data_IF_592684008595
#
_entry.id   IF_592684008595
#
_cell.length_a   1.000
_cell.length_b   1.000
_cell.length_c   1.000
_cell.angle_alpha   90.00
_cell.angle_beta   90.00
_cell.angle_gamma   90.00
#
_symmetry.space_group_name_H-M   'P 1'
#
loop_
_entity.id
_entity.type
_entity.pdbx_description
1 polymer ?
#
# COMPACT_ATOMS: atom_id res chain seq x y z
N UNK A 1 -2.68 19.10 -3.77
CA UNK A 1 -1.83 18.31 -3.51
C UNK A 1 -1.72 18.21 -2.35
N UNK A 2 -2.09 19.31 -1.07
CA UNK A 2 -1.38 19.46 0.48
C UNK A 2 -2.38 18.54 0.71
N UNK A 3 -3.83 18.13 0.29
CA UNK A 3 -5.03 17.56 1.60
C UNK A 3 -4.19 16.18 0.89
N UNK A 4 -3.81 15.67 0.00
CA UNK A 4 -3.32 14.38 -0.64
C UNK A 4 -2.16 13.87 0.60
N UNK A 5 -1.06 14.78 0.56
CA UNK A 5 -0.35 14.69 1.17
C UNK A 5 -0.50 14.67 2.52
N UNK A 6 -0.85 15.20 3.36
CA UNK A 6 -1.77 15.81 4.58
C UNK A 6 -2.82 14.65 4.93
N UNK A 7 -2.80 13.27 4.52
CA UNK A 7 -3.67 12.09 4.75
C UNK A 7 -5.23 12.14 4.39
N UNK A 8 -6.25 13.33 4.14
CA UNK A 8 -7.00 13.91 4.17
C UNK A 8 -8.21 13.14 2.91
N UNK A 9 -7.75 12.73 1.62
CA UNK A 9 -8.24 12.26 0.82
C UNK A 9 -7.20 10.98 -0.11
N UNK A 10 -7.95 10.00 -0.17
CA UNK A 10 -7.19 8.72 -0.93
C UNK A 10 -8.08 8.07 -1.86
N UNK A 11 -8.17 9.00 -2.88
CA UNK A 11 -9.08 8.59 -4.21
C UNK A 11 -8.84 8.92 -5.12
N UNK A 12 -8.63 7.99 -6.43
CA UNK A 12 -8.20 8.43 -7.56
C UNK A 12 -9.01 9.82 -8.05
N UNK A 13 -9.96 9.91 -7.72
CA UNK A 13 -11.29 11.27 -7.95
C UNK A 13 -11.13 12.33 -7.11
N UNK A 14 -11.47 13.19 -8.07
CA UNK A 14 -11.30 14.64 -6.86
C UNK A 14 -12.63 14.45 -5.86
N UNK A 15 -13.72 14.14 -5.90
CA UNK A 15 -15.24 14.16 -5.04
C UNK A 15 -15.05 14.56 -3.99
N UNK A 16 -14.15 13.81 -3.13
CA UNK A 16 -14.15 13.82 -1.71
C UNK A 16 -13.21 15.18 -1.64
N UNK A 17 -11.98 15.23 -2.77
CA UNK A 17 -11.37 16.79 -2.27
C UNK A 17 -12.22 17.68 -2.82
N UNK A 18 -13.41 17.75 -3.58
CA UNK A 18 -14.30 18.82 -3.44
C UNK A 18 -15.09 19.08 -2.32
N UNK A 19 -15.71 18.04 -1.33
CA UNK A 19 -16.31 17.96 -0.49
C UNK A 19 -15.62 18.41 1.01
N UNK A 20 -13.93 18.14 0.77
CA UNK A 20 -13.19 19.10 2.11
C UNK A 20 -13.13 20.35 1.48
N UNK A 21 -12.96 20.50 -0.09
CA UNK A 21 -12.71 22.06 -0.03
C UNK A 21 -14.30 23.02 0.25
N UNK A 22 -15.22 22.18 0.09
CA UNK A 22 -16.38 22.96 0.35
C UNK A 22 -16.79 23.22 1.82
N UNK A 23 -16.19 22.47 2.86
CA UNK A 23 -15.95 22.27 4.29
C UNK A 23 -15.25 23.14 4.60
N UNK A 24 -13.90 23.76 4.17
CA UNK A 24 -13.30 24.45 4.59
C UNK A 24 -13.59 26.22 3.97
N UNK A 25 -14.38 25.94 2.72
CA UNK A 25 -14.99 27.12 2.58
C UNK A 25 -16.40 27.98 3.55
N UNK A 26 -16.79 26.69 3.65
CA UNK A 26 -18.30 27.40 4.62
C UNK A 26 -17.84 27.62 6.28
N UNK A 27 -16.64 26.59 6.42
CA UNK A 27 -16.11 27.10 8.01
C UNK A 27 -15.32 28.42 7.68
N UNK A 28 -14.51 29.04 6.91
CA UNK A 28 -14.38 30.22 7.18
C UNK A 28 -15.44 31.22 6.57
N UNK A 29 -16.42 30.98 5.57
CA UNK A 29 -17.63 32.25 5.72
C UNK A 29 -18.11 32.40 6.92
N UNK A 30 -18.14 31.44 7.72
CA UNK A 30 -18.79 31.29 9.56
C UNK A 30 -17.96 32.52 9.75
N UNK A 31 -16.30 31.83 10.17
CA UNK A 31 -15.38 32.62 10.95
C UNK A 31 -15.89 34.32 10.11
N UNK A 32 -15.76 34.82 9.06
CA UNK A 32 -16.03 35.92 8.46
C UNK A 32 -16.76 36.46 8.72
N UNK A 33 -18.26 36.10 9.06
CA UNK A 33 -19.52 36.44 9.26
C UNK A 33 -19.40 36.92 11.23
N UNK A 34 -18.95 36.16 11.79
CA UNK A 34 -18.61 36.42 13.24
C UNK A 34 -17.82 37.47 13.48
N UNK A 35 -16.77 37.13 12.28
CA UNK A 35 -15.71 38.65 12.81
C UNK A 35 -16.15 39.98 12.53
N UNK A 36 -17.41 39.69 11.51
CA UNK A 36 -18.05 41.10 10.90
C UNK A 36 -19.35 41.48 12.48
N UNK A 37 -20.05 40.41 12.80
CA UNK A 37 -20.45 40.40 14.00
C UNK A 37 -20.06 41.26 15.04
N UNK A 38 -18.83 40.67 15.54
CA UNK A 38 -18.26 41.19 16.57
C UNK A 38 -17.18 42.40 16.47
N UNK A 39 -17.37 43.02 15.48
CA UNK A 39 -17.13 44.34 15.11
C UNK A 39 -18.27 45.41 15.31
N UNK A 40 -19.32 44.77 15.15
CA UNK A 40 -20.66 45.59 15.69
C UNK A 40 -21.04 45.63 16.91
N UNK A 41 -20.07 45.60 17.65
CA UNK A 41 -20.80 46.74 18.98
C UNK A 41 -21.08 48.26 18.92
N UNK A 42 -21.81 48.17 19.93
CA UNK A 42 -22.96 49.45 19.38
C UNK A 42 -22.45 51.21 19.55
N UNK A 43 -21.13 50.61 19.72
CA UNK A 43 -20.68 52.19 19.70
C UNK A 43 -19.93 53.61 18.98
N UNK A 44 -20.15 52.77 17.74
CA UNK A 44 -19.80 53.55 16.63
C UNK A 44 -21.03 53.58 14.90
N UNK A 45 -22.10 53.96 15.65
CA UNK A 45 -22.87 54.43 14.68
C UNK A 45 -22.43 55.44 14.22
N UNK A 46 -21.77 55.95 13.53
CA UNK A 46 -21.15 57.19 12.33
C UNK A 46 -19.96 57.06 11.86
N UNK A 47 -19.60 56.49 10.80
CA UNK A 47 -18.78 55.90 9.58
C UNK A 47 -18.79 55.06 8.53
N UNK A 48 -19.40 55.71 7.79
CA UNK A 48 -18.79 55.60 6.08
C UNK A 48 -19.25 53.82 5.87
N UNK A 49 -20.07 53.99 5.02
CA UNK A 49 -20.44 52.99 3.55
C UNK A 49 -19.41 53.11 2.95
N UNK A 50 -18.40 52.62 2.66
CA UNK A 50 -17.43 52.48 1.47
C UNK A 50 -16.60 52.12 2.15
N UNK A 51 -16.02 50.86 2.35
CA UNK A 51 -14.40 50.63 1.89
C UNK A 51 -14.76 48.80 2.08
N UNK A 52 -14.13 48.17 1.04
CA UNK A 52 -14.57 46.83 0.30
C UNK A 52 -13.23 46.18 1.09
N UNK A 53 -13.66 45.91 2.51
CA UNK A 53 -12.84 45.69 3.19
C UNK A 53 -12.33 44.19 2.95
N UNK A 54 -11.45 43.99 2.57
CA UNK A 54 -10.81 42.24 2.12
C UNK A 54 -9.90 41.61 3.38
N UNK A 55 -11.24 40.63 3.75
CA UNK A 55 -10.45 39.79 4.78
C UNK A 55 -9.64 38.31 4.17
N UNK A 56 -8.68 39.01 4.22
CA UNK A 56 -7.41 38.11 3.57
C UNK A 56 -7.65 36.93 5.19
N UNK A 57 -8.14 35.44 4.65
CA UNK A 57 -7.77 34.32 5.55
C UNK A 57 -6.95 33.01 5.20
N UNK A 58 -6.03 32.80 4.95
CA UNK A 58 -4.30 31.88 4.57
C UNK A 58 -4.91 30.52 5.75
N UNK A 59 -5.34 29.42 4.69
CA UNK A 59 -4.98 28.42 5.35
C UNK A 59 -4.24 27.82 5.58
N UNK A 60 -3.31 27.22 6.17
CA UNK A 60 -1.63 26.54 6.12
C UNK A 60 -1.77 25.09 6.37
N UNK A 61 -0.88 24.48 6.79
CA UNK A 61 -0.58 22.75 6.59
C UNK A 61 -0.74 22.50 8.56
N UNK A 62 -0.92 23.33 9.21
CA UNK A 62 -1.16 23.41 10.70
C UNK A 62 -2.45 24.05 11.69
N UNK A 63 -3.49 24.09 10.40
CA UNK A 63 -4.43 24.82 10.71
C UNK A 63 -5.45 24.28 10.38
N UNK A 64 -5.47 23.35 9.01
CA UNK A 64 -6.29 22.68 8.29
C UNK A 64 -7.31 21.79 8.81
N UNK A 65 -6.32 21.14 10.45
CA UNK A 65 -7.70 20.22 11.19
C UNK A 65 -8.60 20.89 11.44
N UNK A 66 -8.38 22.27 11.92
CA UNK A 66 -9.41 22.62 12.44
C UNK A 66 -10.62 23.20 11.45
N UNK A 67 -10.07 22.74 10.44
CA UNK A 67 -11.23 22.63 9.39
C UNK A 67 -12.20 21.53 8.46
N UNK A 68 -10.78 20.59 8.61
CA UNK A 68 -11.31 19.30 7.98
C UNK A 68 -11.61 18.22 8.89
N UNK A 69 -10.88 18.13 10.01
CA UNK A 69 -10.75 17.58 11.32
C UNK A 69 -9.21 17.02 11.26
N UNK A 70 -9.35 15.65 12.01
CA UNK A 70 -7.95 15.09 12.20
C UNK A 70 -7.97 13.80 10.99
N UNK A 71 -6.60 13.82 10.32
CA UNK A 71 -6.47 13.22 9.12
C UNK A 71 -7.18 11.92 8.91
N UNK A 72 -7.35 11.09 7.86
CA UNK A 72 -8.62 10.02 8.13
C UNK A 72 -7.53 8.48 7.58
N UNK A 73 -6.61 9.28 7.15
CA UNK A 73 -5.45 8.79 6.56
C UNK A 73 -4.34 8.42 6.60
N UNK A 74 -3.79 7.29 7.34
CA UNK A 74 -2.77 7.16 8.34
C UNK A 74 -1.78 6.81 6.97
N UNK A 75 -0.21 7.20 6.40
CA UNK A 75 0.25 6.93 5.21
C UNK A 75 0.09 5.34 4.68
N UNK A 76 0.05 5.34 3.40
CA UNK A 76 -0.20 4.17 2.66
C UNK A 76 1.28 2.87 3.28
N UNK A 77 2.21 3.66 4.16
CA UNK A 77 3.53 2.90 4.51
C UNK A 77 3.21 2.20 5.93
N UNK A 78 2.94 0.76 5.77
CA UNK A 78 2.49 0.27 6.94
C UNK A 78 4.29 0.18 7.67
N UNK A 79 5.07 0.41 7.09
CA UNK A 79 6.31 0.50 7.85
C UNK A 79 7.18 1.76 7.58
N UNK A 80 7.49 2.02 8.87
CA UNK A 80 8.59 3.29 8.98
C UNK A 80 10.00 3.46 8.50
N UNK A 81 10.93 2.13 8.11
CA UNK A 81 12.02 1.57 8.03
C UNK A 81 12.23 0.59 7.31
N UNK A 82 13.36 0.09 7.15
CA UNK A 82 14.02 -1.16 6.90
C UNK A 82 12.69 -2.05 6.97
N UNK A 83 12.33 -3.06 5.65
CA UNK A 83 12.15 -3.91 5.16
C UNK A 83 12.39 -4.90 6.36
N UNK A 84 12.00 -6.02 6.94
CA UNK A 84 12.18 -7.03 7.64
C UNK A 84 12.59 -8.55 6.75
N UNK A 85 13.67 -8.91 6.56
CA UNK A 85 13.76 -10.29 5.72
C UNK A 85 12.68 -11.01 5.65
N UNK A 86 11.65 -11.33 4.14
CA UNK A 86 10.76 -12.13 4.16
C UNK A 86 9.42 -11.02 3.98
N UNK A 87 9.70 -9.55 3.76
CA UNK A 87 8.75 -8.79 3.77
C UNK A 87 9.27 -7.58 2.23
N UNK A 88 8.06 -7.94 1.69
CA UNK A 88 8.40 -7.31 -0.12
C UNK A 88 6.77 -6.44 -0.45
N UNK A 89 7.22 -5.31 -0.60
CA UNK A 89 6.08 -4.43 -1.23
C UNK A 89 6.12 -4.64 -2.95
N UNK A 90 4.60 -5.15 -2.56
CA UNK A 90 3.85 -5.14 -3.83
C UNK A 90 2.23 -4.45 -4.62
N UNK A 91 2.25 -4.43 -5.38
CA UNK A 91 1.33 -3.39 -6.13
C UNK A 91 0.12 -4.32 -6.64
N UNK A 92 -1.12 -3.88 -5.79
CA UNK A 92 -2.63 -4.34 -6.35
C UNK A 92 -3.54 -3.30 -7.08
N UNK A 93 -4.50 -3.62 -7.80
CA UNK A 93 -5.44 -2.93 -8.25
C UNK A 93 -7.29 -3.59 -7.48
N UNK A 94 -7.51 -2.90 -7.25
CA UNK A 94 -8.68 -2.67 -5.97
C UNK A 94 -9.97 -2.16 -6.48
N UNK A 95 -10.89 -2.35 -6.46
CA UNK A 95 -12.22 -1.28 -6.87
C UNK A 95 -12.17 -0.53 -6.53
N UNK A 96 -11.43 0.56 -5.69
CA UNK A 96 -11.45 2.08 -5.32
C UNK A 96 -9.47 2.15 -6.27
N UNK A 97 -9.71 1.18 -6.89
CA UNK A 97 -8.18 1.87 -7.68
C UNK A 97 -7.13 1.60 -6.87
N UNK A 98 -5.63 1.77 -7.41
CA UNK A 98 -4.15 1.03 -7.43
C UNK A 98 -3.88 1.52 -5.58
N UNK A 99 -3.74 0.67 -4.96
CA UNK A 99 -2.92 0.07 -3.66
C UNK A 99 -1.83 -0.48 -3.72
N UNK A 100 -0.98 -0.13 -2.82
CA UNK A 100 0.07 -0.79 -1.93
C UNK A 100 -0.15 -1.93 -1.07
N UNK A 101 0.61 -3.07 -1.36
CA UNK A 101 0.61 -3.90 -0.10
C UNK A 101 1.80 -4.41 0.33
N UNK A 102 1.84 -5.27 1.31
CA UNK A 102 2.84 -5.30 2.42
C UNK A 102 2.70 -7.18 1.81
N UNK A 103 3.72 -7.86 1.63
CA UNK A 103 3.79 -9.39 1.42
C UNK A 103 4.54 -10.05 2.70
N UNK A 104 4.27 -10.60 3.65
CA UNK A 104 5.48 -11.14 4.96
C UNK A 104 5.31 -12.24 5.04
N UNK A 105 6.56 -12.98 4.45
CA UNK A 105 7.03 -14.54 4.37
C UNK A 105 7.33 -14.80 5.99
N UNK A 106 7.31 -15.73 7.02
CA UNK A 106 7.82 -16.11 7.97
C UNK A 106 8.06 -17.54 8.25
N UNK A 107 8.66 -18.32 8.76
CA UNK A 107 9.09 -19.96 9.08
C UNK A 107 9.11 -20.37 10.24
N UNK A 108 9.00 -21.26 10.57
CA UNK A 108 9.13 -22.14 11.94
C UNK A 108 9.78 -23.34 11.65
N UNK A 109 10.86 -23.35 12.21
CA UNK A 109 11.87 -24.60 12.30
C UNK A 109 10.66 -25.83 12.06
N UNK A 110 10.76 -26.84 10.99
CA UNK A 110 9.64 -28.26 11.54
C UNK A 110 10.85 -29.00 12.62
N UNK A 111 9.77 -29.34 13.18
CA UNK A 111 10.14 -30.53 14.63
C UNK A 111 10.88 -31.81 13.32
N UNK A 112 11.60 -32.35 13.55
CA UNK A 112 11.68 -33.63 12.71
C UNK A 112 11.05 -34.74 13.08
N UNK A 113 10.91 -35.25 12.44
CA UNK A 113 10.17 -36.46 12.50
C UNK A 113 10.65 -37.03 13.60
N UNK A 114 9.96 -37.12 14.78
CA UNK A 114 10.66 -37.53 16.42
C UNK A 114 10.40 -39.57 16.14
N UNK A 115 10.30 -40.22 14.60
CA UNK A 115 10.38 -41.06 14.68
C UNK A 115 11.36 -41.34 13.32
N UNK A 116 12.65 -41.71 13.26
CA UNK A 116 13.44 -42.13 12.62
C UNK A 116 12.75 -42.96 11.15
N UNK A 117 12.83 -42.15 10.29
CA UNK A 117 11.71 -43.03 9.04
C UNK A 117 10.18 -43.10 8.50
N UNK A 118 9.75 -42.05 9.25
CA UNK A 118 8.50 -41.39 9.58
C UNK A 118 8.79 -40.28 7.80
N UNK A 119 7.33 -40.37 6.65
CA UNK A 119 7.97 -39.55 5.69
C UNK A 119 7.78 -38.21 6.18
N UNK A 120 8.65 -37.26 6.19
CA UNK A 120 8.14 -36.08 6.49
C UNK A 120 6.95 -35.15 5.38
N UNK A 121 5.91 -34.84 5.74
CA UNK A 121 4.40 -34.07 5.42
C UNK A 121 5.49 -33.25 4.06
N UNK A 122 4.75 -32.72 3.43
CA UNK A 122 5.47 -32.11 2.14
C UNK A 122 5.38 -31.03 2.88
N UNK A 123 6.11 -30.17 2.93
CA UNK A 123 5.99 -28.33 3.77
C UNK A 123 4.82 -27.43 3.21
N UNK A 124 3.72 -27.13 3.58
CA UNK A 124 2.93 -27.07 4.18
C UNK A 124 2.85 -24.99 3.45
N UNK A 125 2.39 -23.96 2.72
CA UNK A 125 2.59 -22.94 3.08
C UNK A 125 0.69 -22.35 3.26
N UNK A 126 1.13 -22.24 4.58
CA UNK A 126 0.26 -21.64 5.37
C UNK A 126 0.18 -19.95 4.85
N UNK A 127 -1.48 -19.75 4.51
CA UNK A 127 -1.63 -18.35 3.86
C UNK A 127 -2.73 -17.37 4.15
N UNK A 128 -2.53 -16.34 5.00
CA UNK A 128 -3.14 -15.89 5.36
C UNK A 128 -3.89 -14.25 4.86
N UNK A 129 -4.66 -13.21 4.97
CA UNK A 129 -5.15 -12.60 4.55
C UNK A 129 -6.05 -12.24 4.01
N UNK A 130 -7.03 -12.76 3.89
CA UNK A 130 -8.32 -12.81 2.66
C UNK A 130 -7.80 -13.26 1.92
N UNK A 131 -7.11 -14.26 1.38
CA UNK A 131 -7.02 -13.77 -0.09
C UNK A 131 -8.12 -15.18 -0.76
N UNK A 132 -8.21 -14.90 -1.83
CA UNK A 132 -9.03 -15.57 -3.03
C UNK A 132 -8.56 -16.99 -3.54
N UNK A 133 -9.32 -17.64 -4.29
CA UNK A 133 -8.97 -18.66 -4.70
C UNK A 133 -7.48 -18.53 -5.45
N UNK A 134 -7.41 -17.84 -6.49
CA UNK A 134 -6.67 -17.26 -7.02
C UNK A 134 -5.48 -17.02 -6.91
N UNK A 135 -5.34 -16.00 -6.11
CA UNK A 135 -4.05 -15.37 -5.49
C UNK A 135 -3.37 -16.65 -3.97
N UNK A 136 -4.42 -17.74 -3.67
CA UNK A 136 -4.05 -19.04 -3.24
C UNK A 136 -3.08 -19.50 -3.93
N UNK A 137 -3.46 -19.96 -5.64
CA UNK A 137 -3.47 -20.50 -6.28
C UNK A 137 -1.50 -19.80 -6.42
N UNK A 138 -1.62 -18.67 -6.56
CA UNK A 138 -0.28 -17.72 -7.35
C UNK A 138 0.61 -18.12 -6.42
N UNK A 139 0.24 -18.44 -4.38
CA UNK A 139 1.29 -18.42 -3.84
C UNK A 139 1.56 -19.84 -3.80
N UNK A 140 0.81 -20.92 -4.13
CA UNK A 140 1.80 -21.90 -4.56
C UNK A 140 2.84 -22.52 -5.69
N UNK A 141 2.22 -21.50 -6.75
CA UNK A 141 3.38 -21.38 -7.46
C UNK A 141 4.46 -20.48 -7.53
N UNK A 142 4.12 -19.44 -6.73
CA UNK A 142 5.39 -18.49 -5.79
C UNK A 142 6.30 -19.68 -5.21
N UNK A 143 5.78 -20.12 -4.62
CA UNK A 143 6.46 -20.77 -3.71
C UNK A 143 7.51 -21.98 -4.46
N UNK A 144 6.95 -22.67 -5.62
CA UNK A 144 7.46 -23.46 -6.52
C UNK A 144 8.93 -22.76 -6.80
N UNK A 145 8.43 -21.89 -7.92
CA UNK A 145 9.17 -20.87 -8.19
C UNK A 145 10.67 -20.48 -7.37
N UNK A 146 10.34 -19.98 -5.84
CA UNK A 146 11.05 -19.87 -5.30
C UNK A 146 12.08 -20.94 -4.63
N UNK A 147 11.88 -22.53 -4.44
CA UNK A 147 12.43 -23.73 -4.32
C UNK A 147 13.09 -23.63 -5.48
N UNK A 148 12.91 -23.85 -6.82
CA UNK A 148 13.84 -23.73 -7.84
C UNK A 148 15.04 -23.02 -7.78
N UNK A 149 14.70 -21.65 -7.84
CA UNK A 149 15.73 -20.78 -7.55
C UNK A 149 16.65 -20.38 -6.80
N UNK A 150 16.34 -21.02 -5.58
CA UNK A 150 16.90 -21.20 -4.25
C UNK A 150 17.60 -22.03 -4.40
N UNK A 151 17.29 -23.39 -4.89
CA UNK A 151 18.01 -24.70 -5.27
C UNK A 151 19.37 -23.61 -6.67
N UNK A 152 18.90 -23.50 -7.11
CA UNK A 152 20.06 -22.40 -8.22
C UNK A 152 21.37 -22.08 -7.90
N UNK A 153 20.73 -21.30 -6.25
CA UNK A 153 21.87 -21.03 -5.67
C UNK A 153 22.69 -21.35 -4.56
N UNK A 154 22.09 -22.50 -4.70
CA UNK A 154 23.15 -23.55 -3.92
C UNK A 154 22.43 -23.75 -2.51
N UNK A 155 21.39 -23.12 -2.04
CA UNK A 155 20.81 -23.12 -0.58
C UNK A 155 19.41 -23.49 -0.35
N UNK A 156 19.36 -24.91 -1.08
CA UNK A 156 18.20 -25.74 -1.12
C UNK A 156 17.52 -26.60 -1.03
N UNK A 157 17.86 -26.35 0.42
CA UNK A 157 16.96 -27.06 1.91
C UNK A 157 16.23 -26.23 2.92
N UNK A 158 16.11 -24.93 2.69
CA UNK A 158 15.87 -24.14 3.94
C UNK A 158 14.19 -24.04 3.41
N UNK A 159 13.42 -24.33 3.12
CA UNK A 159 11.54 -24.57 2.33
C UNK A 159 11.21 -25.91 2.44
N UNK A 160 12.10 -27.30 2.75
CA UNK A 160 11.83 -28.73 3.04
C UNK A 160 11.68 -28.49 4.81
N UNK A 161 13.48 -27.81 5.33
CA UNK A 161 13.03 -27.85 6.70
C UNK A 161 12.48 -26.95 7.65
N UNK A 162 11.73 -25.69 7.08
CA UNK A 162 10.89 -25.23 7.29
C UNK A 162 9.51 -24.85 7.24
N UNK A 163 8.51 -24.99 8.32
CA UNK A 163 6.88 -24.50 8.22
C UNK A 163 6.97 -23.59 7.59
N UNK A 164 6.10 -22.73 6.70
CA UNK A 164 6.37 -21.63 6.00
C UNK A 164 4.65 -20.64 6.29
N UNK A 165 4.74 -19.56 6.24
CA UNK A 165 3.82 -18.70 6.56
C UNK A 165 3.60 -17.35 5.71
N UNK A 166 2.86 -17.35 5.01
CA UNK A 166 2.55 -16.56 4.01
C UNK A 166 1.12 -15.38 4.44
N UNK A 167 1.79 -13.94 4.78
CA UNK A 167 0.26 -13.05 5.03
C UNK A 167 -0.11 -12.00 4.15
N UNK A 168 -0.79 -11.00 3.99
CA UNK A 168 -0.88 -10.26 3.54
C UNK A 168 -2.20 -9.31 3.82
N UNK A 169 -1.37 -8.65 5.07
CA UNK A 169 -2.12 -7.79 5.68
C UNK A 169 -3.23 -6.76 5.09
N UNK A 170 -4.37 -6.59 6.13
CA UNK A 170 -5.57 -5.58 5.89
C UNK A 170 -6.55 -7.07 5.67
N UNK A 171 -6.27 -7.47 6.75
CA UNK A 171 -7.42 -9.30 6.33
C UNK A 171 -8.79 -8.80 6.39
N UNK A 172 -9.51 -7.37 6.21
CA UNK A 172 -11.05 -7.37 6.00
C UNK A 172 -11.25 -6.55 4.56
N UNK A 173 -10.26 -6.62 3.66
CA UNK A 173 -10.23 -6.11 2.24
C UNK A 173 -9.91 -7.63 1.43
N UNK A 174 -10.59 -8.07 0.87
CA UNK A 174 -10.51 -9.64 0.00
C UNK A 174 -9.18 -9.25 -1.23
N UNK A 175 -8.60 -9.78 -1.03
CA UNK A 175 -7.25 -9.80 -2.40
C UNK A 175 -7.42 -11.04 -3.31
N UNK A 176 -7.34 -10.86 -4.54
CA UNK A 176 -7.39 -11.66 -5.81
C UNK A 176 -7.23 -11.21 -6.71
N UNK A 177 -6.30 -12.39 -7.51
CA UNK A 177 -5.47 -11.88 -9.04
C UNK A 177 -4.53 -12.83 -8.63
N UNK A 178 -3.39 -13.21 -10.16
CA UNK A 178 -2.17 -13.51 -9.85
C UNK A 178 -0.99 -12.41 -9.85
N UNK A 179 -1.48 -11.30 -10.00
CA UNK A 179 -0.41 -9.81 -9.98
C UNK A 179 0.66 -10.12 -8.91
N UNK A 180 0.48 -10.82 -7.90
CA UNK A 180 1.45 -10.57 -6.63
C UNK A 180 2.57 -11.70 -6.79
N UNK A 181 2.34 -12.98 -7.85
CA UNK A 181 3.47 -14.01 -7.85
C UNK A 181 5.01 -13.39 -7.79
N UNK A 182 4.91 -12.85 -8.29
CA UNK A 182 6.71 -12.03 -8.38
C UNK A 182 6.99 -11.86 -6.64
N UNK A 183 5.97 -11.12 -6.50
CA UNK A 183 6.22 -10.25 -5.23
C UNK A 183 6.53 -11.73 -3.69
N UNK A 184 5.36 -12.31 -3.94
CA UNK A 184 5.23 -13.67 -2.96
C UNK A 184 6.57 -14.36 -3.47
N UNK A 185 7.18 -14.41 -4.46
CA UNK A 185 8.43 -15.16 -4.94
C UNK A 185 9.69 -14.52 -3.96
N UNK A 186 9.56 -12.97 -4.24
CA UNK A 186 10.78 -12.49 -3.83
C UNK A 186 10.85 -12.11 -2.11
N UNK A 187 9.56 -12.27 -1.30
CA UNK A 187 9.19 -12.25 0.06
C UNK A 187 10.24 -13.87 0.54
N UNK A 188 9.59 -14.93 -0.19
CA UNK A 188 9.93 -16.51 0.14
C UNK A 188 11.89 -16.72 -0.01
N UNK A 189 12.00 -15.69 -1.56
CA UNK A 189 13.82 -16.12 -1.45
C UNK A 189 14.27 -14.83 -0.45
N UNK A 190 13.64 -13.68 0.11
CA UNK A 190 14.50 -12.75 0.93
C UNK A 190 14.24 -13.61 2.31
N UNK A 191 13.25 -14.32 3.03
CA UNK A 191 12.71 -14.76 4.02
C UNK A 191 14.45 -16.19 3.91
N UNK A 192 14.24 -17.00 2.92
CA UNK A 192 15.25 -18.37 2.83
C UNK A 192 16.89 -17.36 2.93
N UNK A 193 16.83 -16.34 2.39
CA UNK A 193 18.24 -15.90 2.05
C UNK A 193 18.76 -14.92 3.27
N UNK A 194 18.02 -14.60 4.14
CA UNK A 194 18.33 -13.52 5.23
C UNK A 194 18.77 -12.32 4.27
N UNK A 195 18.14 -11.38 3.59
CA UNK A 195 18.73 -10.93 2.67
C UNK A 195 17.43 -9.27 2.94
N UNK A 196 17.12 -8.29 2.69
CA UNK A 196 15.87 -7.90 3.29
C UNK A 196 15.99 -6.77 1.92
N UNK A 197 14.55 -6.49 1.39
CA UNK A 197 14.35 -5.86 -0.12
C UNK A 197 14.30 -3.88 0.93
N UNK A 198 14.97 -3.46 -0.75
CA UNK A 198 14.76 -2.14 -0.49
C UNK A 198 13.54 -1.43 -0.23
N UNK A 199 13.30 -0.76 1.06
CA UNK A 199 12.30 0.03 1.20
C UNK A 199 10.67 1.13 0.28
N UNK A 200 12.21 1.55 -0.90
CA UNK A 200 11.42 1.91 -1.56
C UNK A 200 10.87 1.82 -2.86
N UNK A 201 11.32 0.15 -3.02
CA UNK A 201 10.90 -0.50 -4.07
C UNK A 201 9.78 -1.22 -4.19
N UNK A 202 9.00 -1.15 -5.26
CA UNK A 202 7.56 -1.81 -5.58
C UNK A 202 7.39 -2.62 -6.74
N UNK A 203 6.51 -3.92 -6.20
CA UNK A 203 6.59 -4.47 -7.70
C UNK A 203 5.41 -5.39 -8.25
N UNK A 204 4.89 -6.04 -9.29
CA UNK A 204 3.99 -6.95 -9.49
C UNK A 204 4.21 -7.08 -10.82
N UNK A 205 3.59 -9.17 -11.30
CA UNK A 205 4.09 -9.48 -11.81
C UNK A 205 3.35 -10.84 -11.34
N UNK A 206 2.70 -11.39 -12.54
CA UNK A 206 2.59 -12.92 -12.35
C UNK A 206 3.42 -13.97 -12.89
N UNK A 207 3.44 -14.77 -12.07
CA UNK A 207 4.89 -15.92 -12.52
C UNK A 207 4.18 -17.18 -12.65
N UNK A 208 4.72 -17.82 -13.75
CA UNK A 208 4.26 -18.86 -14.06
C UNK A 208 5.02 -20.07 -13.48
N UNK A 209 4.76 -21.15 -13.75
CA UNK A 209 5.56 -22.63 -12.84
C UNK A 209 6.88 -22.37 -13.42
N UNK A 210 7.08 -22.20 -14.21
CA UNK A 210 8.75 -22.29 -15.31
C UNK A 210 9.28 -20.84 -14.75
N UNK A 211 9.09 -19.42 -13.75
CA UNK A 211 9.73 -19.12 -13.25
C UNK A 211 9.54 -17.71 -14.78
N UNK A 212 8.85 -17.85 -15.32
CA UNK A 212 8.73 -16.98 -16.68
C UNK A 212 7.56 -15.39 -16.24
N UNK A 213 7.78 -14.41 -16.15
CA UNK A 213 6.82 -13.07 -15.37
C UNK A 213 5.60 -12.61 -16.57
N UNK A 214 4.58 -12.68 -16.20
CA UNK A 214 3.68 -12.23 -17.58
C UNK A 214 2.92 -11.08 -16.98
N UNK A 215 2.10 -10.36 -18.30
CA UNK A 215 1.77 -9.77 -18.19
C UNK A 215 0.73 -9.08 -17.14
N UNK A 216 0.33 -7.99 -16.64
CA UNK A 216 -0.49 -7.01 -15.71
C UNK A 216 -1.15 -6.33 -15.80
N UNK A 217 -2.31 -6.34 -15.41
CA UNK A 217 -3.66 -4.94 -15.65
C UNK A 217 -3.03 -4.16 -14.79
N UNK A 218 -3.55 -2.80 -15.08
CA UNK A 218 -4.10 -1.98 -13.79
C UNK A 218 -2.70 -0.95 -13.58
N UNK A 219 -1.63 -1.28 -14.56
CA UNK A 219 -0.19 -0.47 -14.34
C UNK A 219 -0.49 1.14 -13.90
N UNK A 220 -1.10 1.76 -14.95
CA UNK A 220 -1.36 3.35 -14.62
C UNK A 220 -1.86 3.12 -12.65
N UNK A 221 -2.70 2.95 -12.81
CA UNK A 221 -3.63 2.81 -10.94
C UNK A 221 -1.79 2.40 -10.34
N UNK A 222 -1.50 1.32 -10.81
CA UNK A 222 -0.32 0.79 -9.39
C UNK A 222 0.89 1.86 -9.33
N UNK A 223 1.06 2.56 -10.65
CA UNK A 223 1.88 3.57 -10.59
C UNK A 223 1.37 4.47 -9.51
N UNK A 224 0.19 5.11 -9.86
CA UNK A 224 0.13 5.82 -9.13
C UNK A 224 -0.20 5.66 -7.27
N UNK A 225 -0.69 4.58 -7.30
CA UNK A 225 -0.47 3.76 -5.86
C UNK A 225 1.09 4.03 -5.26
N UNK A 226 1.72 3.32 -5.85
CA UNK A 226 2.97 3.13 -5.97
C UNK A 226 4.05 4.35 -5.34
N UNK A 227 3.74 5.57 -6.22
CA UNK A 227 4.16 6.84 -6.36
C UNK A 227 3.21 7.75 -4.87
N UNK A 228 2.29 7.49 -4.48
CA UNK A 228 1.30 8.28 -3.27
C UNK A 228 2.25 7.29 -2.02
N UNK A 229 2.52 6.10 -1.99
CA UNK A 229 3.62 5.47 -1.44
C UNK A 229 4.95 5.72 -0.81
N UNK A 230 5.66 6.45 -1.74
CA UNK A 230 6.88 6.91 -1.91
C UNK A 230 7.74 6.00 -2.66
N UNK A 231 7.31 4.69 -3.46
CA UNK A 231 8.03 4.35 -3.74
C UNK A 231 9.26 5.05 -5.17
N UNK A 232 10.13 4.85 -5.06
CA UNK A 232 11.07 4.92 -6.08
C UNK A 232 11.34 4.29 -7.04
N UNK A 233 11.55 2.59 -6.87
CA UNK A 233 11.48 1.72 -7.76
C UNK A 233 10.53 0.86 -8.06
N UNK A 234 10.13 0.79 -9.18
CA UNK A 234 9.17 0.01 -9.58
C UNK A 234 9.56 -1.22 -10.88
N UNK A 235 9.32 -2.29 -10.62
CA UNK A 235 9.60 -3.30 -11.03
C UNK A 235 8.23 -3.93 -11.40
N UNK A 236 8.01 -3.88 -13.40
CA UNK A 236 6.86 -4.31 -14.14
C UNK A 236 7.75 -5.58 -14.68
N UNK A 237 6.53 -6.11 -15.45
CA UNK A 237 6.79 -7.39 -16.52
C UNK A 237 7.00 -6.88 -17.29
N UNK A 238 8.11 -7.40 -18.15
CA UNK A 238 8.63 -6.72 -19.76
C UNK A 238 7.81 -6.69 -20.47
N UNK A 239 6.50 -7.86 -20.83
CA UNK A 239 5.74 -7.60 -21.32
C UNK A 239 4.74 -6.07 -21.20
N UNK A 240 4.36 -5.65 -19.90
CA UNK A 240 4.26 -3.84 -20.11
C UNK A 240 4.60 -3.21 -20.87
N UNK A 241 5.48 -3.56 -21.10
CA UNK A 241 6.53 -2.06 -21.32
C UNK A 241 5.63 -1.62 -22.81
N UNK A 242 4.69 -2.30 -23.54
CA UNK A 242 4.24 -1.65 -25.01
C UNK A 242 3.06 -1.13 -24.46
N UNK A 243 2.15 -1.40 -23.32
CA UNK A 243 1.10 -0.69 -23.21
C UNK A 243 1.01 0.72 -22.07
N UNK A 244 2.27 1.44 -22.17
CA UNK A 244 2.61 2.25 -21.36
C UNK A 244 2.77 3.69 -22.25
N UNK A 245 1.96 4.15 -23.58
CA UNK A 245 1.86 5.06 -23.85
C UNK A 245 0.48 5.99 -23.34
#
# INVERSE_FOLDING_TARGET
MLHARLGFVCSAGVRNLQKHIERVCRKLATKVVEQLEDKKSPDQADAAAGDDQVIEMRVDEGSLSDYVGKPVFTSDRLYEGALPPGTVTGLAWTALGGSVLYIEATALPRRSATAEGAPKAPPALAVTGQLGSVMKESSSIALLVARRQLAARGAGSFFEDHELFLHCPEGATPKDGPSAGVTMTTALLSLALEKPIATDLAMTGEVSLNGKVLAVGGIKEKTIAARRAGCKTLVFPQANRRGSQ
#
